data_IF_943896453237
#
_entry.id   IF_943896453237
#
_cell.length_a   1.000
_cell.length_b   1.000
_cell.length_c   1.000
_cell.angle_alpha   90.00
_cell.angle_beta   90.00
_cell.angle_gamma   90.00
#
_symmetry.space_group_name_H-M   'P 1'
#
loop_
_entity.id
_entity.type
_entity.pdbx_description
1 polymer ?
#
# COMPACT_ATOMS: atom_id res chain seq x y z
N UNK A 1 -38.80 45.35 -21.48
CA UNK A 1 -37.95 44.09 -21.63
C UNK A 1 -37.66 43.45 -20.70
N UNK A 2 -37.95 42.08 -20.58
CA UNK A 2 -37.95 41.18 -19.46
C UNK A 2 -36.21 40.83 -19.58
N UNK A 3 -35.08 41.18 -18.37
CA UNK A 3 -34.20 40.55 -19.15
C UNK A 3 -34.08 38.96 -19.16
N UNK A 4 -33.94 38.18 -19.75
CA UNK A 4 -33.66 36.64 -19.84
C UNK A 4 -32.62 35.94 -19.29
N UNK A 5 -32.04 36.82 -19.07
CA UNK A 5 -30.04 36.51 -18.55
C UNK A 5 -30.20 35.88 -17.02
N UNK A 6 -31.03 36.32 -16.67
CA UNK A 6 -31.59 36.11 -15.02
C UNK A 6 -32.81 35.23 -14.53
N UNK A 7 -32.67 33.98 -15.10
CA UNK A 7 -33.18 33.25 -14.67
C UNK A 7 -32.93 32.20 -13.11
N UNK A 8 -33.37 32.20 -12.29
CA UNK A 8 -32.10 31.45 -11.08
C UNK A 8 -32.15 30.10 -11.27
N UNK A 9 -33.15 29.55 -12.25
CA UNK A 9 -32.95 28.10 -12.63
C UNK A 9 -31.34 28.06 -13.11
N UNK A 10 -31.14 29.16 -14.06
CA UNK A 10 -29.50 28.82 -14.64
C UNK A 10 -28.81 28.85 -14.19
N UNK A 11 -28.57 29.55 -13.09
CA UNK A 11 -27.45 29.90 -11.97
C UNK A 11 -28.21 28.01 -11.16
N UNK A 12 -28.68 27.66 -11.13
CA UNK A 12 -28.85 26.57 -9.98
C UNK A 12 -28.22 25.09 -10.89
N UNK A 13 -27.96 25.16 -12.00
CA UNK A 13 -27.66 24.71 -13.07
C UNK A 13 -26.30 24.61 -13.23
N UNK A 14 -26.19 25.95 -13.24
CA UNK A 14 -24.12 26.00 -13.77
C UNK A 14 -23.50 25.66 -12.26
N UNK A 15 -23.93 26.06 -11.17
CA UNK A 15 -23.63 25.70 -9.78
C UNK A 15 -23.48 23.92 -9.55
N UNK A 16 -24.42 23.55 -9.13
CA UNK A 16 -24.58 21.56 -9.54
C UNK A 16 -23.82 21.49 -10.72
N UNK A 17 -23.71 21.57 -11.76
CA UNK A 17 -22.54 21.18 -12.50
C UNK A 17 -21.16 21.35 -12.26
N UNK A 18 -20.49 22.86 -11.87
CA UNK A 18 -19.52 22.69 -11.12
C UNK A 18 -19.18 22.13 -9.69
N UNK A 19 -20.20 22.25 -8.95
CA UNK A 19 -20.23 20.73 -7.73
C UNK A 19 -19.83 19.64 -8.46
N UNK A 20 -20.99 19.00 -9.20
CA UNK A 20 -20.36 17.80 -9.69
C UNK A 20 -19.02 17.44 -10.29
N UNK A 21 -18.41 18.14 -11.11
CA UNK A 21 -17.06 18.34 -11.32
C UNK A 21 -16.05 19.20 -9.98
N UNK A 22 -15.98 19.51 -9.21
CA UNK A 22 -15.12 19.78 -8.24
C UNK A 22 -15.19 18.66 -7.06
N UNK A 23 -16.80 18.34 -6.42
CA UNK A 23 -16.61 18.06 -5.53
C UNK A 23 -15.83 16.41 -5.54
N UNK A 24 -15.54 15.77 -6.76
CA UNK A 24 -15.13 14.49 -6.97
C UNK A 24 -13.49 14.56 -7.02
N UNK A 25 -12.58 16.05 -7.92
CA UNK A 25 -11.58 16.50 -8.08
C UNK A 25 -10.98 16.23 -6.69
N UNK A 26 -11.95 16.79 -5.92
CA UNK A 26 -11.31 17.24 -4.51
C UNK A 26 -11.35 16.09 -3.55
N UNK A 27 -12.03 15.32 -3.60
CA UNK A 27 -12.33 14.30 -2.86
C UNK A 27 -11.35 13.08 -3.13
N UNK A 28 -11.04 13.00 -4.42
CA UNK A 28 -9.44 12.29 -5.48
C UNK A 28 -8.08 12.54 -4.80
N UNK A 29 -8.28 13.59 -4.31
CA UNK A 29 -6.91 14.68 -4.26
C UNK A 29 -6.68 14.72 -2.68
N UNK A 30 -7.20 14.86 -2.02
CA UNK A 30 -7.21 14.81 -0.76
C UNK A 30 -7.36 13.27 0.01
N UNK A 31 -8.49 12.58 -0.67
CA UNK A 31 -8.91 11.02 0.41
C UNK A 31 -7.63 10.28 -0.65
N UNK A 32 -7.16 10.51 -2.03
CA UNK A 32 -6.38 9.22 -2.07
C UNK A 32 -5.04 9.83 -2.81
N UNK A 33 -5.00 10.94 -3.36
CA UNK A 33 -2.94 11.61 -3.83
C UNK A 33 -2.08 11.65 -2.45
N UNK A 34 -2.67 12.91 -1.83
CA UNK A 34 -2.37 13.34 -0.59
C UNK A 34 -2.33 12.63 0.30
N UNK A 35 -3.50 11.31 0.66
CA UNK A 35 -2.88 10.51 1.88
C UNK A 35 -2.46 10.04 1.54
N UNK A 36 -1.96 8.86 0.28
CA UNK A 36 -0.95 8.42 0.22
C UNK A 36 0.30 8.77 0.00
N UNK A 37 0.63 10.08 -0.31
CA UNK A 37 1.83 10.81 0.17
C UNK A 37 2.30 10.98 1.61
N UNK A 38 0.91 11.71 2.11
CA UNK A 38 1.39 11.22 3.26
C UNK A 38 1.94 10.18 4.40
N UNK A 39 1.39 9.09 3.88
CA UNK A 39 1.25 7.59 4.42
C UNK A 39 3.37 7.21 4.25
N UNK A 40 2.76 7.78 2.84
CA UNK A 40 4.32 7.06 2.30
C UNK A 40 5.36 7.73 3.03
N UNK A 41 5.31 9.03 3.42
CA UNK A 41 6.24 9.79 4.11
C UNK A 41 6.41 9.43 5.55
N UNK A 42 4.65 8.74 6.10
CA UNK A 42 4.91 8.41 7.74
C UNK A 42 5.89 7.06 7.77
N UNK A 43 5.20 6.29 6.90
CA UNK A 43 5.86 4.72 6.87
C UNK A 43 7.98 4.96 7.01
N UNK A 44 8.03 5.80 5.80
CA UNK A 44 9.70 5.95 5.99
C UNK A 44 10.10 6.67 7.14
N UNK A 45 9.42 7.76 8.01
CA UNK A 45 9.72 7.91 8.68
C UNK A 45 9.51 7.10 10.28
N UNK A 46 8.62 6.07 10.43
CA UNK A 46 8.46 4.99 10.93
C UNK A 46 9.98 4.13 11.19
N UNK A 47 10.84 4.19 9.88
CA UNK A 47 11.96 3.49 10.03
C UNK A 47 13.13 4.25 10.76
N UNK A 48 12.74 5.72 10.88
CA UNK A 48 13.80 6.49 11.33
C UNK A 48 13.86 6.45 12.95
N UNK A 49 15.31 5.89 13.18
CA UNK A 49 15.76 5.69 14.56
C UNK A 49 14.81 4.19 15.44
N UNK A 50 14.26 3.69 14.58
CA UNK A 50 13.37 2.05 14.91
C UNK A 50 14.61 1.28 15.44
N UNK A 51 14.00 0.36 16.46
CA UNK A 51 15.14 -1.07 16.27
C UNK A 51 14.78 -1.96 14.92
N UNK A 52 15.26 -2.32 13.96
CA UNK A 52 15.20 -3.34 12.88
C UNK A 52 14.95 -4.45 13.17
N UNK A 53 15.32 -5.05 14.93
CA UNK A 53 15.60 -6.41 14.61
C UNK A 53 14.29 -6.53 15.48
N UNK A 54 13.59 -6.05 15.90
CA UNK A 54 12.02 -5.91 16.77
C UNK A 54 10.64 -5.96 15.75
N UNK A 55 11.40 -4.46 14.93
CA UNK A 55 10.50 -4.45 13.65
C UNK A 55 10.32 -5.36 12.84
N UNK A 56 11.36 -6.15 12.49
CA UNK A 56 11.50 -7.02 11.27
C UNK A 56 11.25 -8.52 11.60
N UNK A 57 11.03 -8.56 13.33
CA UNK A 57 11.44 -9.91 14.23
C UNK A 57 9.82 -10.88 12.99
N UNK A 58 10.45 -12.50 13.02
CA UNK A 58 9.21 -12.95 12.15
C UNK A 58 8.40 -13.53 13.17
N UNK A 59 7.35 -14.05 13.28
CA UNK A 59 6.36 -14.41 13.84
C UNK A 59 7.05 -15.80 14.35
N UNK A 60 7.33 -16.44 15.48
CA UNK A 60 7.53 -17.78 16.49
C UNK A 60 7.12 -18.59 15.40
N UNK A 61 5.77 -19.03 14.96
CA UNK A 61 5.48 -20.12 14.47
C UNK A 61 6.25 -20.39 13.33
N UNK A 62 6.44 -18.88 12.01
CA UNK A 62 7.27 -18.77 10.38
C UNK A 62 8.23 -19.28 10.64
N UNK A 63 9.57 -18.60 11.98
CA UNK A 63 10.58 -18.71 12.29
C UNK A 63 10.83 -20.58 12.60
N UNK A 64 10.29 -20.93 13.21
CA UNK A 64 10.43 -22.14 13.67
C UNK A 64 9.85 -23.64 12.01
N UNK A 65 8.84 -23.09 11.40
CA UNK A 65 8.59 -23.41 9.77
C UNK A 65 10.12 -23.51 8.84
N UNK A 66 10.73 -22.14 9.19
CA UNK A 66 11.54 -21.63 8.31
C UNK A 66 12.84 -23.05 8.76
N UNK A 67 12.89 -22.94 9.67
CA UNK A 67 14.11 -23.75 10.47
C UNK A 67 14.18 -25.06 10.10
N UNK A 68 12.90 -25.54 10.53
CA UNK A 68 12.57 -26.90 9.78
C UNK A 68 12.83 -27.07 8.39
N UNK A 69 12.37 -26.55 7.48
CA UNK A 69 12.62 -26.59 6.42
C UNK A 69 13.82 -26.22 5.24
N UNK A 70 14.65 -25.60 6.34
CA UNK A 70 16.41 -25.54 6.16
C UNK A 70 16.67 -26.87 6.69
N UNK A 71 16.78 -27.11 7.56
CA UNK A 71 16.96 -28.62 8.05
C UNK A 71 16.84 -30.03 7.34
N UNK A 72 15.54 -29.79 6.80
CA UNK A 72 14.87 -30.57 5.64
C UNK A 72 16.25 -30.43 4.43
N UNK A 73 15.93 -29.28 3.80
CA UNK A 73 16.97 -29.35 2.89
C UNK A 73 18.26 -29.28 2.68
N UNK A 74 19.41 -29.17 3.94
CA UNK A 74 20.78 -29.49 3.97
C UNK A 74 20.61 -31.28 4.01
N UNK A 75 19.74 -31.70 4.79
CA UNK A 75 19.75 -33.47 4.67
C UNK A 75 19.36 -33.84 3.46
N UNK A 76 18.78 -33.61 2.40
CA UNK A 76 18.32 -33.92 1.01
C UNK A 76 19.51 -33.49 -0.24
N UNK A 77 19.90 -32.40 0.11
CA UNK A 77 21.01 -31.72 -0.33
C UNK A 77 22.61 -32.98 -0.19
N UNK A 78 22.83 -32.95 1.42
CA UNK A 78 23.75 -33.88 1.36
C UNK A 78 23.62 -35.69 1.16
N UNK A 79 22.47 -36.09 1.30
CA UNK A 79 22.07 -37.40 0.82
C UNK A 79 21.98 -37.55 -0.95
N UNK A 80 21.63 -36.23 -1.91
CA UNK A 80 21.89 -35.96 -2.83
C UNK A 80 23.43 -36.28 -3.79
N UNK A 81 24.57 -35.52 -2.65
CA UNK A 81 25.64 -35.24 -2.97
C UNK A 81 26.56 -36.68 -2.30
N UNK A 82 26.30 -37.54 -1.34
CA UNK A 82 26.50 -38.91 -1.76
C UNK A 82 25.98 -39.76 -2.64
N UNK A 83 24.77 -39.47 -3.13
CA UNK A 83 24.27 -40.74 -4.42
C UNK A 83 25.37 -40.14 -5.27
N UNK A 84 25.61 -39.08 -5.80
CA UNK A 84 26.32 -38.26 -6.37
C UNK A 84 27.72 -39.13 -6.88
N UNK A 85 27.88 -39.14 -5.32
CA UNK A 85 29.98 -39.16 -5.08
C UNK A 85 29.79 -41.15 -5.06
N UNK A 86 28.81 -41.88 -5.22
CA UNK A 86 28.82 -43.15 -5.38
C UNK A 86 28.59 -43.88 -6.78
N UNK A 87 27.95 -42.81 -7.89
CA UNK A 87 28.43 -43.15 -9.39
C UNK A 87 29.90 -42.67 -9.72
#
# INVERSE_FOLDING_TARGET
>A
MVDRSNCPEKMVIIVAQRMADQVPMLILLFMLKEAAQLLSGEMLNLMDGADVREILREDSDISRRRIDLQGRQERLSLAQEKLNNFQ
#
